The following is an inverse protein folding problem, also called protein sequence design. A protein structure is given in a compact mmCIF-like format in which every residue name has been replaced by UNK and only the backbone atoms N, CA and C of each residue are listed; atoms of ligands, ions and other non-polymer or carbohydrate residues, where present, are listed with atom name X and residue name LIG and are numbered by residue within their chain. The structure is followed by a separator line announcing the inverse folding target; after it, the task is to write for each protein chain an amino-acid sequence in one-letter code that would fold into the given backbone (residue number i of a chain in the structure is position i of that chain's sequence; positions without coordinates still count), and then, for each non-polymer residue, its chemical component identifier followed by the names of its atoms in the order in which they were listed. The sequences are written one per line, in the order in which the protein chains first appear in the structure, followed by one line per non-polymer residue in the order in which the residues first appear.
data_IF_106455606574
#
_entry.id   IF_106455606574
#
_cell.length_a   1.000
_cell.length_b   1.000
_cell.length_c   1.000
_cell.angle_alpha   90.00
_cell.angle_beta   90.00
_cell.angle_gamma   90.00
#
_symmetry.space_group_name_H-M   'P 1'
#
loop_
_entity.id
_entity.type
_entity.pdbx_description
1 polymer ?
#
# COMPACT_ATOMS: atom_id res chain seq x y z
N UNK A 1 -15.50 16.71 -13.39
CA UNK A 1 -14.93 15.87 -12.60
C UNK A 1 -13.03 16.07 -12.43
N UNK A 2 -12.54 15.70 -11.72
CA UNK A 2 -10.96 15.60 -11.56
C UNK A 2 -10.87 14.33 -10.59
N UNK A 3 -9.95 13.24 -11.55
CA UNK A 3 -9.78 11.82 -10.96
C UNK A 3 -8.79 11.95 -10.96
N UNK A 4 -7.76 11.56 -9.51
CA UNK A 4 -7.03 11.07 -9.12
C UNK A 4 -6.27 9.36 -9.49
N UNK A 5 -6.04 9.07 -10.27
CA UNK A 5 -5.85 7.78 -10.74
C UNK A 5 -4.67 7.62 -10.43
N UNK A 6 -4.34 6.44 -9.63
CA UNK A 6 -3.66 5.52 -8.72
C UNK A 6 -3.33 4.60 -9.22
N UNK A 7 -1.89 4.27 -9.94
CA UNK A 7 -0.95 3.35 -10.23
C UNK A 7 0.10 2.65 -9.59
N UNK A 8 0.69 1.33 -10.20
CA UNK A 8 1.71 0.74 -9.36
C UNK A 8 2.13 0.11 -10.16
N UNK A 9 3.28 0.32 -11.07
CA UNK A 9 4.01 -0.40 -12.21
C UNK A 9 3.62 -0.49 -12.96
N UNK A 10 2.89 0.47 -13.43
CA UNK A 10 2.39 0.71 -15.35
C UNK A 10 2.12 1.75 -15.68
N UNK A 11 0.55 2.05 -16.04
CA UNK A 11 0.58 3.54 -16.44
C UNK A 11 0.85 4.55 -15.70
N UNK A 12 1.42 5.93 -16.25
CA UNK A 12 1.86 5.94 -17.42
C UNK A 12 3.18 5.49 -18.38
N UNK A 13 3.72 4.46 -17.62
CA UNK A 13 5.10 3.81 -17.99
C UNK A 13 4.80 3.14 -19.21
N UNK A 14 5.84 3.10 -20.06
CA UNK A 14 5.66 2.29 -21.43
C UNK A 14 5.39 0.94 -20.72
N UNK A 15 5.87 -0.05 -20.01
CA UNK A 15 5.70 -1.60 -19.35
C UNK A 15 5.12 -1.40 -18.09
N UNK A 16 4.28 -2.47 -18.34
CA UNK A 16 3.68 -2.64 -16.91
C UNK A 16 2.07 -3.64 -17.85
N UNK A 17 1.56 -4.31 -16.60
CA UNK A 17 0.14 -4.89 -16.81
C UNK A 17 -1.05 -4.59 -17.54
N UNK A 18 -1.03 -3.19 -16.31
CA UNK A 18 -2.12 -2.24 -16.50
C UNK A 18 -2.26 -1.48 -17.54
N UNK A 19 -1.25 -0.92 -18.57
CA UNK A 19 -1.05 0.16 -19.23
C UNK A 19 -2.21 0.25 -19.88
N UNK A 20 -2.29 -0.74 -21.16
CA UNK A 20 -3.04 -0.25 -22.21
C UNK A 20 -4.84 -0.29 -21.48
N UNK A 21 -5.16 -0.88 -20.58
CA UNK A 21 -6.79 -0.80 -19.89
C UNK A 21 -6.68 1.02 -19.33
N UNK A 22 -5.46 1.18 -19.01
CA UNK A 22 -5.61 2.79 -18.27
C UNK A 22 -5.67 3.48 -19.00
N UNK A 23 -4.91 3.66 -19.89
CA UNK A 23 -5.02 4.43 -21.72
C UNK A 23 -6.14 4.69 -22.45
N UNK A 24 -7.47 3.24 -22.43
CA UNK A 24 -8.03 2.87 -22.15
C UNK A 24 -9.10 4.20 -22.14
N UNK A 25 -9.02 4.18 -20.63
CA UNK A 25 -10.12 4.32 -19.84
C UNK A 25 -9.87 5.46 -19.90
N UNK A 26 -8.74 6.28 -19.90
CA UNK A 26 -8.51 7.36 -19.81
C UNK A 26 -9.23 8.22 -20.99
N UNK A 27 -8.92 7.81 -21.93
CA UNK A 27 -9.20 7.92 -23.62
C UNK A 27 -10.85 7.98 -23.72
N UNK A 28 -10.94 7.28 -23.09
CA UNK A 28 -12.61 7.27 -22.93
C UNK A 28 -13.71 7.85 -22.34
N UNK A 29 -12.58 8.43 -21.35
CA UNK A 29 -13.46 9.54 -20.29
C UNK A 29 -13.21 10.81 -20.60
N UNK A 30 -13.42 11.44 -21.72
CA UNK A 30 -12.39 12.57 -21.84
C UNK A 30 -13.23 14.15 -21.34
N UNK A 31 -14.75 13.11 -21.06
CA UNK A 31 -15.36 14.53 -20.31
C UNK A 31 -14.51 14.73 -18.76
N UNK A 32 -13.98 14.22 -18.52
CA UNK A 32 -12.95 14.18 -17.11
C UNK A 32 -11.48 14.84 -17.15
N UNK A 33 -10.93 15.08 -16.04
CA UNK A 33 -9.94 15.50 -16.20
C UNK A 33 -9.15 14.37 -15.04
N UNK A 34 -7.22 13.90 -15.19
CA UNK A 34 -6.81 13.24 -15.17
C UNK A 34 -6.01 13.30 -14.19
N UNK A 35 -5.35 13.47 -13.17
CA UNK A 35 -4.21 13.46 -12.20
C UNK A 35 -3.43 12.18 -11.94
N UNK A 36 -2.55 12.16 -12.56
CA UNK A 36 -2.17 10.37 -12.47
C UNK A 36 -0.79 10.27 -11.29
N UNK A 37 -1.38 9.30 -10.62
CA UNK A 37 0.02 9.32 -9.36
C UNK A 37 0.35 8.32 -9.63
N UNK A 38 1.55 7.96 -9.79
CA UNK A 38 2.37 6.23 -10.27
C UNK A 38 3.23 6.02 -9.26
N UNK A 39 3.18 5.07 -8.45
CA UNK A 39 4.17 4.30 -7.83
C UNK A 39 4.99 3.45 -8.95
N UNK A 40 6.33 3.67 -8.99
CA UNK A 40 7.00 2.85 -9.43
C UNK A 40 7.86 2.25 -9.31
N UNK A 41 8.11 0.84 -9.80
CA UNK A 41 8.64 -0.40 -9.00
C UNK A 41 10.52 -0.68 -9.25
N UNK A 42 10.92 0.00 -10.49
CA UNK A 42 12.34 -0.10 -10.67
C UNK A 42 12.85 1.02 -11.70
N UNK A 43 13.99 1.73 -11.77
CA UNK A 43 14.78 2.18 -11.93
C UNK A 43 14.48 2.18 -13.96
N UNK A 44 14.45 1.01 -14.55
CA UNK A 44 14.23 0.76 -15.64
C UNK A 44 12.83 1.31 -16.37
N UNK A 45 11.82 1.32 -15.76
CA UNK A 45 10.64 1.16 -15.50
C UNK A 45 10.80 3.08 -16.04
N UNK A 46 11.14 3.85 -15.46
CA UNK A 46 11.42 5.12 -15.35
C UNK A 46 12.37 5.66 -16.51
N UNK A 47 13.30 4.77 -17.05
CA UNK A 47 14.06 5.20 -18.08
C UNK A 47 13.60 5.05 -19.17
N UNK A 48 13.01 4.13 -19.41
CA UNK A 48 11.35 3.57 -20.57
C UNK A 48 10.73 5.09 -21.18
N UNK A 49 10.53 5.89 -20.09
CA UNK A 49 9.40 6.66 -20.17
C UNK A 49 8.34 6.83 -19.81
N UNK A 50 7.73 7.96 -20.37
CA UNK A 50 5.86 7.40 -20.40
C UNK A 50 5.44 7.43 -21.78
N UNK A 51 4.33 7.09 -22.19
CA UNK A 51 3.44 6.72 -22.95
C UNK A 51 3.03 8.05 -23.42
N UNK A 52 2.45 8.69 -24.97
CA UNK A 52 2.04 9.87 -25.11
C UNK A 52 0.60 9.65 -24.43
N UNK A 53 0.49 11.09 -23.66
CA UNK A 53 -0.62 11.29 -22.86
C UNK A 53 -1.54 11.99 -23.28
N UNK A 54 -3.05 11.44 -23.21
CA UNK A 54 -4.43 12.23 -23.85
C UNK A 54 -4.42 13.98 -23.17
N UNK A 55 -5.12 14.73 -23.68
CA UNK A 55 -5.35 16.17 -23.13
C UNK A 55 -5.60 16.79 -21.72
N UNK A 56 -6.72 15.85 -21.79
CA UNK A 56 -7.20 15.55 -20.58
C UNK A 56 -6.31 15.15 -19.09
N UNK A 57 -5.35 14.54 -19.54
CA UNK A 57 -4.14 14.46 -18.43
C UNK A 57 -3.45 15.31 -17.93
N UNK A 58 -3.80 16.24 -16.78
CA UNK A 58 -3.48 17.43 -16.71
C UNK A 58 -2.49 17.48 -16.03
N UNK A 59 -1.65 16.61 -14.98
CA UNK A 59 -0.26 16.15 -14.01
C UNK A 59 0.16 14.68 -14.10
N UNK A 60 1.46 14.75 -13.77
CA UNK A 60 2.14 13.56 -13.89
C UNK A 60 2.84 13.61 -12.36
N UNK A 61 2.42 12.89 -11.77
CA UNK A 61 2.94 12.64 -9.91
C UNK A 61 3.58 11.09 -10.24
N UNK A 62 5.00 11.17 -9.75
CA UNK A 62 5.20 10.02 -9.76
C UNK A 62 6.01 9.54 -8.17
N UNK A 63 6.31 8.64 -7.57
CA UNK A 63 7.25 7.83 -6.29
C UNK A 63 7.91 6.39 -6.41
N UNK A 64 9.14 7.34 -6.71
CA UNK A 64 9.84 5.31 -6.90
C UNK A 64 9.94 4.47 -5.33
N UNK A 65 9.13 3.58 -5.43
CA UNK A 65 9.23 2.28 -4.44
C UNK A 65 10.10 1.51 -4.20
N UNK A 66 11.67 1.55 -5.33
CA UNK A 66 12.83 0.91 -5.31
C UNK A 66 13.63 1.85 -4.90
N UNK A 67 14.01 3.21 -4.65
CA UNK A 67 14.74 3.64 -3.85
C UNK A 67 14.75 4.24 -2.50
N UNK A 68 15.68 4.49 -1.43
CA UNK A 68 15.23 4.76 -0.73
C UNK A 68 16.25 5.86 -0.13
N UNK A 69 15.06 6.79 -0.11
CA UNK A 69 15.81 8.17 0.43
C UNK A 69 15.72 8.48 1.88
N UNK A 70 16.44 8.95 2.68
CA UNK A 70 16.03 9.07 3.84
C UNK A 70 15.55 10.11 4.08
N UNK A 71 14.32 10.57 5.49
CA UNK A 71 13.89 11.63 5.15
C UNK A 71 14.19 12.59 5.73
N UNK A 72 15.21 12.48 6.73
CA UNK A 72 15.98 13.21 7.65
C UNK A 72 15.42 13.75 8.65
N UNK A 73 14.17 12.59 9.21
CA UNK A 73 13.17 12.96 10.08
C UNK A 73 14.13 12.33 11.70
N UNK A 74 13.83 13.30 12.16
CA UNK A 74 14.44 12.62 13.86
C UNK A 74 13.63 12.73 15.03
N UNK A 75 12.83 11.98 15.18
CA UNK A 75 11.73 11.49 16.14
C UNK A 75 11.95 11.90 17.32
N UNK A 76 11.52 12.59 18.30
CA UNK A 76 10.86 13.10 19.62
C UNK A 76 10.76 11.64 20.26
N UNK A 77 10.63 11.64 21.21
CA UNK A 77 10.01 10.87 22.69
C UNK A 77 8.35 10.57 22.30
N UNK A 78 7.94 11.08 22.07
CA UNK A 78 6.22 11.04 21.82
C UNK A 78 6.06 10.33 20.49
N UNK A 79 7.12 11.03 19.40
CA UNK A 79 6.78 10.32 17.92
C UNK A 79 7.45 8.74 17.85
N UNK A 80 8.59 8.17 18.80
CA UNK A 80 8.82 7.37 18.78
C UNK A 80 8.28 6.53 19.23
N UNK A 81 7.26 6.76 20.30
CA UNK A 81 6.28 5.95 21.13
C UNK A 81 5.17 5.66 20.36
N UNK A 82 4.51 6.85 19.24
CA UNK A 82 3.68 6.37 18.80
C UNK A 82 4.05 5.60 17.59
N UNK A 83 5.30 5.44 17.00
CA UNK A 83 5.60 4.56 15.68
C UNK A 83 5.80 3.21 16.43
N UNK A 84 6.54 2.67 17.66
CA UNK A 84 6.43 1.57 18.11
C UNK A 84 5.27 1.38 18.81
N UNK A 85 3.90 2.00 18.92
CA UNK A 85 2.65 1.09 19.42
C UNK A 85 2.39 1.26 17.80
N UNK A 86 2.31 2.40 17.21
CA UNK A 86 1.20 2.04 15.55
C UNK A 86 2.08 0.93 15.04
N UNK A 87 3.24 0.59 15.05
CA UNK A 87 3.76 -0.09 14.27
C UNK A 87 4.10 -1.71 15.01
N UNK A 88 3.76 -1.65 15.98
CA UNK A 88 3.82 -3.37 17.01
C UNK A 88 2.43 -3.94 16.74
N UNK A 89 1.38 -2.80 16.78
CA UNK A 89 0.21 -3.06 16.40
C UNK A 89 0.03 -4.12 14.94
N UNK A 90 0.64 -3.18 14.13
CA UNK A 90 0.86 -3.62 12.88
C UNK A 90 1.12 -4.91 12.60
N UNK A 91 2.55 -5.07 13.30
CA UNK A 91 3.23 -6.54 13.25
C UNK A 91 2.53 -7.30 13.98
N UNK A 92 1.68 -6.77 14.97
CA UNK A 92 1.12 -8.38 15.33
C UNK A 92 -0.20 -8.83 14.52
N UNK A 93 -0.68 -7.85 14.01
CA UNK A 93 -1.97 -8.10 13.15
C UNK A 93 -1.63 -8.93 12.28
N UNK A 94 0.12 -8.99 11.59
CA UNK A 94 0.56 -9.62 10.32
C UNK A 94 0.50 -11.27 10.86
N UNK A 95 1.17 -11.01 12.09
CA UNK A 95 1.36 -12.62 12.75
C UNK A 95 0.60 -13.40 13.15
N UNK A 96 -0.71 -12.81 13.32
CA UNK A 96 -1.88 -13.56 14.01
C UNK A 96 -2.40 -14.63 12.68
N UNK A 97 -2.41 -15.66 12.97
CA UNK A 97 -3.40 -17.02 12.35
C UNK A 97 -4.87 -16.49 11.87
N UNK A 98 -5.30 -16.53 10.81
CA UNK A 98 -6.29 -16.33 10.43
C UNK A 98 -6.37 -17.72 10.90
N UNK A 99 -7.22 -17.75 12.02
CA UNK A 99 -7.87 -19.21 12.73
C UNK A 99 -9.04 -19.71 11.79
N UNK A 100 -8.77 -21.24 11.20
CA UNK A 100 -9.96 -21.59 10.63
C UNK A 100 -11.23 -21.30 11.36
N UNK A 101 -12.29 -21.14 10.66
CA UNK A 101 -13.21 -21.05 11.11
C UNK A 101 -13.94 -20.67 12.50
N UNK A 102 -13.30 -20.24 13.46
CA UNK A 102 -14.15 -19.07 14.59
C UNK A 102 -14.03 -17.74 14.14
N UNK A 103 -15.22 -17.79 14.02
CA UNK A 103 -16.41 -16.63 14.24
C UNK A 103 -15.90 -14.94 12.92
N UNK A 104 -16.68 -14.65 12.67
CA UNK A 104 -16.71 -13.58 11.89
C UNK A 104 -16.39 -12.43 12.89
N UNK A 105 -16.65 -12.19 13.89
CA UNK A 105 -16.11 -11.29 15.18
C UNK A 105 -14.74 -11.04 15.30
N UNK A 106 -14.03 -12.08 15.69
CA UNK A 106 -12.13 -12.20 15.38
C UNK A 106 -12.01 -11.55 14.11
N UNK A 107 -12.40 -11.79 12.96
CA UNK A 107 -11.68 -11.00 11.62
C UNK A 107 -11.78 -9.58 11.53
N UNK A 108 -12.99 -9.46 12.24
CA UNK A 108 -13.48 -7.57 12.10
C UNK A 108 -12.74 -7.13 13.44
N UNK A 109 -12.40 -7.49 14.42
CA UNK A 109 -11.88 -7.03 14.85
C UNK A 109 -10.03 -7.13 14.82
N UNK A 110 -9.88 -7.78 14.40
CA UNK A 110 -8.20 -7.89 13.12
C UNK A 110 -7.91 -7.05 12.21
N UNK A 111 -9.48 -7.15 11.34
CA UNK A 111 -9.68 -5.87 10.12
C UNK A 111 -9.07 -4.29 10.82
N UNK A 112 -9.98 -4.54 11.65
CA UNK A 112 -9.93 -3.01 12.60
C UNK A 112 -8.57 -2.66 13.57
N UNK A 113 -7.77 -3.48 13.91
CA UNK A 113 -6.35 -3.35 14.64
C UNK A 113 -5.25 -3.20 13.64
N UNK A 114 -5.41 -3.84 12.09
CA UNK A 114 -4.52 -3.75 11.65
C UNK A 114 -4.64 -2.03 10.60
N UNK A 115 -6.57 -1.94 10.37
CA UNK A 115 -6.57 -0.63 9.90
C UNK A 115 -6.12 0.74 10.74
N UNK A 116 -6.52 0.40 11.93
CA UNK A 116 -5.95 1.24 12.84
C UNK A 116 -4.59 1.76 13.45
N UNK A 117 -3.89 0.96 13.32
CA UNK A 117 -2.06 0.72 12.81
C UNK A 117 -1.56 1.71 11.85
N UNK A 118 -2.72 0.89 10.39
CA UNK A 118 -1.61 1.59 9.47
C UNK A 118 -2.40 2.88 9.47
N UNK A 119 -3.48 3.93 9.59
CA UNK A 119 -3.58 5.08 9.69
C UNK A 119 -2.76 5.52 10.70
N UNK A 120 -2.64 5.26 11.93
CA UNK A 120 -2.53 5.70 12.99
C UNK A 120 -0.49 5.83 12.58
N UNK A 121 -0.06 5.39 11.69
CA UNK A 121 1.15 5.32 11.10
C UNK A 121 1.36 6.34 10.06
N UNK A 122 0.42 6.74 9.42
CA UNK A 122 -0.04 7.58 8.23
C UNK A 122 -0.07 8.79 8.89
N UNK A 123 -0.84 9.09 10.24
CA UNK A 123 -1.01 10.03 10.96
C UNK A 123 0.18 10.63 11.55
N UNK A 124 1.09 9.54 11.91
CA UNK A 124 2.20 10.15 12.46
C UNK A 124 3.41 10.50 11.23
N UNK A 125 3.25 10.04 9.81
CA UNK A 125 3.94 10.37 9.11
C UNK A 125 3.71 11.84 8.76
N UNK A 126 2.21 12.06 8.86
CA UNK A 126 2.13 13.72 8.27
C UNK A 126 2.32 14.57 9.41
N UNK A 127 2.33 13.91 10.36
CA UNK A 127 2.83 14.87 11.75
C UNK A 127 4.10 15.12 11.92
N UNK A 128 5.26 14.43 11.20
CA UNK A 128 6.71 14.56 11.25
C UNK A 128 7.20 14.66 10.39
N UNK A 129 6.71 14.47 9.03
CA UNK A 129 7.20 14.83 7.54
C UNK A 129 7.70 13.81 7.47
N UNK A 130 8.06 12.45 7.86
CA UNK A 130 8.49 10.74 7.06
C UNK A 130 8.41 9.63 8.14
N UNK A 131 8.35 8.47 8.03
CA UNK A 131 8.62 7.20 8.17
C UNK A 131 9.94 6.57 8.43
N UNK A 132 10.61 6.75 7.21
CA UNK A 132 11.29 5.95 6.51
C UNK A 132 12.54 5.52 7.86
N UNK A 133 12.86 6.74 8.06
CA UNK A 133 14.08 6.23 9.18
C UNK A 133 13.89 5.36 10.70
N UNK A 134 12.39 5.79 10.83
CA UNK A 134 11.52 4.49 11.90
C UNK A 134 11.48 3.41 11.13
N UNK A 135 10.84 3.20 9.97
CA UNK A 135 10.80 1.93 9.46
C UNK A 135 11.64 1.08 8.93
N UNK A 136 13.54 1.37 8.70
CA UNK A 136 14.19 1.17 8.76
C UNK A 136 15.04 0.53 10.20
N UNK A 137 14.42 1.57 11.18
CA UNK A 137 15.47 1.20 12.76
C UNK A 137 15.28 0.23 13.16
N UNK A 138 16.54 -0.09 14.46
CA UNK A 138 15.96 -1.40 15.08
C UNK A 138 14.86 -1.68 16.30
N UNK A 139 14.18 -0.25 15.75
CA UNK A 139 12.66 -0.59 17.01
C UNK A 139 11.84 -1.18 16.06
N UNK A 140 11.65 -1.20 14.95
CA UNK A 140 10.53 -1.74 13.87
C UNK A 140 11.38 -3.66 13.70
N UNK A 141 12.40 -3.87 13.58
CA UNK A 141 13.06 -5.19 13.83
C UNK A 141 12.61 -5.73 14.89
N UNK A 142 13.00 -5.08 15.90
CA UNK A 142 12.34 -5.73 17.23
C UNK A 142 10.90 -5.82 17.47
N UNK A 143 10.08 -4.85 16.89
CA UNK A 143 8.54 -5.10 16.83
C UNK A 143 7.92 -6.13 15.74
N UNK A 144 8.57 -6.36 15.07
CA UNK A 144 9.06 -7.63 14.39
C UNK A 144 8.79 -8.94 15.00
N UNK A 145 10.02 -8.85 15.56
CA UNK A 145 10.91 -9.85 16.33
C UNK A 145 9.51 -9.93 17.27
N UNK A 146 9.09 -9.44 18.44
CA UNK A 146 8.32 -9.51 19.39
C UNK A 146 7.29 -10.04 18.86
N UNK A 147 6.47 -9.37 17.48
CA UNK A 147 5.21 -10.27 17.26
C UNK A 147 5.36 -11.51 16.43
N UNK A 148 6.35 -12.07 15.97
CA UNK A 148 6.40 -13.12 15.72
C UNK A 148 6.71 -14.21 16.58
N UNK A 149 7.45 -13.83 18.35
CA UNK A 149 7.18 -14.57 19.05
C UNK A 149 6.28 -14.64 19.85
N UNK A 150 5.25 -13.86 19.56
CA UNK A 150 4.31 -13.66 20.34
C UNK A 150 3.51 -15.39 20.57
N UNK A 151 2.25 -15.05 21.69
CA UNK A 151 1.40 -16.14 22.01
C UNK A 151 0.38 -16.20 20.94
N UNK A 152 0.06 -17.17 19.85
CA UNK A 152 -1.23 -16.70 18.90
C UNK A 152 0.04 -16.25 17.64
N UNK A 153 0.71 -16.41 17.50
CA UNK A 153 1.55 -16.13 16.34
C UNK A 153 1.42 -17.24 15.15
N UNK A 154 1.48 -17.28 14.13
CA UNK A 154 1.37 -18.06 13.22
C UNK A 154 2.77 -19.05 13.56
N UNK A 155 2.83 -20.40 13.77
CA UNK A 155 3.98 -21.45 13.18
C UNK A 155 5.03 -20.94 12.31
N UNK A 156 4.48 -20.41 10.75
CA UNK A 156 6.14 -19.94 9.70
C UNK A 156 6.23 -18.67 10.21
N UNK A 157 5.05 -18.15 10.89
CA UNK A 157 6.08 -16.39 11.26
C UNK A 157 6.84 -16.50 12.73
N UNK A 158 6.36 -18.00 13.63
CA UNK A 158 7.25 -18.29 14.38
C UNK A 158 9.05 -18.79 14.43
N UNK A 159 9.06 -19.66 13.08
CA UNK A 159 10.42 -19.60 12.61
C UNK A 159 11.56 -18.71 12.07
N UNK A 160 10.99 -17.41 11.81
CA UNK A 160 11.29 -16.91 11.70
C UNK A 160 13.29 -16.48 12.34
N UNK A 161 14.28 -16.01 11.39
CA UNK A 161 15.06 -15.40 11.89
C UNK A 161 15.71 -13.93 11.45
N UNK A 162 16.33 -13.75 11.67
CA UNK A 162 16.57 -12.09 11.79
C UNK A 162 17.53 -12.04 10.25
N UNK A 163 17.36 -12.40 9.48
CA UNK A 163 17.45 -12.06 7.90
C UNK A 163 16.11 -12.28 7.14
N UNK A 164 15.18 -13.08 7.90
CA UNK A 164 14.06 -13.12 7.58
C UNK A 164 13.32 -11.89 8.04
N UNK A 165 13.10 -11.50 9.17
CA UNK A 165 13.38 -10.66 9.69
C UNK A 165 13.18 -9.30 8.78
N UNK A 166 15.12 -8.92 8.65
CA UNK A 166 14.89 -7.60 8.09
C UNK A 166 14.57 -7.87 6.55
N UNK A 167 14.78 -8.73 5.70
CA UNK A 167 13.45 -8.75 4.50
C UNK A 167 12.28 -8.69 4.34
N UNK A 168 11.87 -9.08 5.52
CA UNK A 168 10.46 -8.64 5.76
C UNK A 168 10.29 -6.85 6.43
N UNK A 169 11.27 -6.39 7.14
CA UNK A 169 11.08 -4.31 7.52
C UNK A 169 11.56 -4.26 5.96
N UNK A 170 12.35 -4.37 5.05
CA UNK A 170 12.64 -4.06 3.94
C UNK A 170 11.84 -4.09 2.97
N UNK A 171 10.45 -5.48 2.83
CA UNK A 171 9.41 -5.08 2.18
C UNK A 171 8.34 -4.51 2.35
N UNK A 172 8.27 -3.90 4.21
CA UNK A 172 7.17 -3.21 4.51
C UNK A 172 7.41 -1.57 4.47
N UNK A 173 8.92 -1.20 4.19
CA UNK A 173 9.45 -0.48 4.14
C UNK A 173 8.95 0.41 3.39
N UNK A 174 9.53 -0.18 1.95
CA UNK A 174 8.83 0.11 0.33
C UNK A 174 7.65 -0.19 0.01
N UNK A 175 6.65 -0.61 0.80
CA UNK A 175 5.14 -0.71 0.96
C UNK A 175 4.39 0.59 1.63
N UNK A 176 5.33 0.64 2.35
CA UNK A 176 4.67 2.08 3.71
C UNK A 176 4.68 3.04 2.93
N UNK A 177 6.06 3.54 2.02
CA UNK A 177 6.37 4.97 1.73
C UNK A 177 5.24 5.25 1.02
N UNK A 178 3.95 5.01 0.74
CA UNK A 178 2.90 5.94 0.16
C UNK A 178 2.71 6.68 1.57
N UNK A 179 2.70 6.58 2.52
CA UNK A 179 2.25 7.08 4.40
C UNK A 179 2.98 8.46 4.34
N UNK A 180 4.29 8.62 3.64
CA UNK A 180 4.92 10.09 3.80
C UNK A 180 4.60 10.58 2.65
N UNK A 181 4.28 9.94 1.28
CA UNK A 181 4.36 11.01 0.47
C UNK A 181 3.00 12.66 0.72
N UNK A 182 3.73 13.56 0.31
CA UNK A 182 2.97 15.02 -0.42
C UNK A 182 1.86 15.01 -1.11
N UNK A 183 1.62 13.86 -1.61
CA UNK A 183 0.60 14.19 -2.52
C UNK A 183 -0.59 13.92 -1.41
N UNK A 184 -0.97 14.04 -0.37
CA UNK A 184 -2.32 14.37 0.09
C UNK A 184 -2.82 15.87 0.03
N UNK A 185 -1.99 16.76 0.45
CA UNK A 185 -2.30 18.29 0.11
C UNK A 185 -3.55 18.78 -0.87
N UNK A 186 -3.75 19.82 -0.22
CA UNK A 186 -5.32 20.49 -0.85
C UNK A 186 -4.60 21.04 -2.44
N UNK A 187 -3.52 20.78 -2.96
CA UNK A 187 -3.35 20.99 -4.33
C UNK A 187 -2.88 19.50 -5.06
N UNK A 188 -2.88 18.27 -4.03
CA UNK A 188 -2.56 16.96 -4.37
C UNK A 188 -4.19 16.19 -4.72
N UNK A 189 -4.05 14.95 -3.96
CA UNK A 189 -5.33 14.26 -3.73
C UNK A 189 -5.94 14.78 -2.99
N UNK A 190 -6.13 15.49 -2.16
CA UNK A 190 -7.42 16.33 -1.55
C UNK A 190 -7.86 17.64 -2.53
N UNK A 191 -7.51 17.58 -3.50
CA UNK A 191 -7.96 18.54 -4.61
C UNK A 191 -8.85 17.61 -5.22
N UNK A 192 -8.87 16.35 -5.43
CA UNK A 192 -9.57 15.51 -6.53
C UNK A 192 -10.91 15.14 -5.71
N UNK A 193 -12.48 15.02 -6.62
CA UNK A 193 -13.01 14.52 -6.65
C UNK A 193 -12.96 13.12 -6.72
N UNK A 194 -12.44 12.22 -6.78
CA UNK A 194 -12.46 10.84 -6.54
C UNK A 194 -10.99 10.07 -6.83
N UNK A 195 -10.37 9.88 -5.63
CA UNK A 195 -9.53 8.89 -6.23
C UNK A 195 -9.95 7.49 -7.04
N UNK A 196 -9.11 7.13 -8.40
CA UNK A 196 -9.51 5.53 -8.97
C UNK A 196 -8.04 5.23 -8.84
N UNK A 197 -8.17 3.96 -7.99
CA UNK A 197 -7.15 3.12 -7.62
C UNK A 197 -7.21 1.73 -8.81
N UNK A 198 -6.25 1.37 -9.50
CA UNK A 198 -6.09 0.55 -10.43
C UNK A 198 -6.24 -1.45 -9.81
N UNK A 199 -6.34 -1.07 -8.65
CA UNK A 199 -6.26 -2.22 -7.71
C UNK A 199 -6.44 -2.19 -6.18
N UNK A 200 -6.94 -3.17 -5.73
CA UNK A 200 -6.68 -3.36 -4.11
C UNK A 200 -5.38 -3.79 -3.36
N UNK A 201 -4.07 -3.70 -4.19
CA UNK A 201 -3.20 -3.40 -3.55
C UNK A 201 -2.16 -2.86 -2.99
N UNK A 202 -1.20 -2.59 -3.25
CA UNK A 202 -0.45 -0.68 -3.09
C UNK A 202 -0.59 0.32 -3.67
N UNK A 203 -0.91 0.11 -4.88
CA UNK A 203 -1.41 1.02 -5.62
C UNK A 203 -2.92 1.69 -5.22
N UNK A 204 -3.72 0.93 -3.98
CA UNK A 204 -4.97 1.85 -3.33
C UNK A 204 -4.73 2.69 -2.06
N UNK A 205 -3.35 2.40 -1.53
CA UNK A 205 -2.60 3.23 -0.14
C UNK A 205 -2.93 4.59 -0.41
N UNK A 206 -2.38 5.49 -1.42
CA UNK A 206 -2.60 6.28 -1.46
C UNK A 206 -3.94 7.12 -1.82
N UNK A 207 -5.09 6.02 -2.53
CA UNK A 207 -6.64 6.25 -2.12
C UNK A 207 -6.91 6.43 -0.68
N UNK A 208 -6.53 5.33 -0.12
CA UNK A 208 -7.23 4.97 1.43
C UNK A 208 -6.85 6.29 2.20
N UNK A 209 -5.73 7.05 2.32
CA UNK A 209 -5.21 7.98 2.74
C UNK A 209 -5.84 9.12 2.48
N UNK A 210 -5.79 9.40 0.94
CA UNK A 210 -6.57 9.94 0.71
C UNK A 210 -7.86 10.86 1.15
N UNK A 211 -8.72 9.24 1.10
CA UNK A 211 -9.87 9.09 1.95
C UNK A 211 -10.24 9.56 3.67
N UNK A 212 -8.78 8.69 4.14
CA UNK A 212 -9.05 8.80 5.42
C UNK A 212 -8.72 10.12 5.78
N UNK A 213 -8.06 11.50 5.22
CA UNK A 213 -7.79 12.83 5.66
C UNK A 213 -8.53 13.66 5.02
N UNK A 214 -8.80 13.31 4.09
CA UNK A 214 -9.52 14.67 3.01
C UNK A 214 -11.36 14.51 2.68
N UNK A 215 -11.44 12.95 3.10
CA UNK A 215 -12.69 12.15 2.59
C UNK A 215 -12.76 12.20 1.07
N UNK A 216 -12.00 12.00 0.57
CA UNK A 216 -11.88 11.66 -1.16
C UNK A 216 -12.69 10.11 -1.26
N UNK A 217 -13.59 10.11 -1.87
CA UNK A 217 -13.95 8.73 -2.21
C UNK A 217 -13.20 7.92 -2.92
N UNK A 218 -13.02 6.89 -2.69
CA UNK A 218 -12.47 5.73 -3.64
C UNK A 218 -12.92 4.69 -4.42
N UNK A 219 -13.16 4.89 -5.28
CA UNK A 219 -13.24 3.66 -6.79
C UNK A 219 -11.73 2.72 -6.59
N UNK A 220 -12.20 1.33 -6.57
CA UNK A 220 -11.00 0.51 -6.99
C UNK A 220 -11.77 -0.64 -8.54
N UNK A 221 -10.68 -0.44 -9.24
CA UNK A 221 -10.88 -1.51 -10.66
C UNK A 221 -10.05 -2.34 -10.13
N UNK A 222 -10.37 -3.72 -10.17
CA UNK A 222 -9.36 -4.87 -10.38
C UNK A 222 -9.27 -5.19 -11.61
N UNK A 223 -7.74 -4.48 -12.24
CA UNK A 223 -6.90 -5.50 -13.03
C UNK A 223 -6.34 -6.41 -13.33
N UNK A 224 -6.94 -7.39 -13.32
CA UNK A 224 -6.15 -8.84 -13.03
C UNK A 224 -5.83 -9.14 -11.30
N UNK A 225 -6.41 -10.03 -11.32
CA UNK A 225 -6.31 -11.00 -9.76
C UNK A 225 -4.85 -10.76 -9.12
N UNK A 226 -4.29 -9.52 -8.83
CA UNK A 226 -3.04 -9.21 -8.18
C UNK A 226 -2.29 -9.74 -6.75
N UNK A 227 -3.60 -10.04 -6.21
CA UNK A 227 -3.29 -11.01 -5.18
C UNK A 227 -2.48 -12.47 -5.57
N UNK A 228 -3.37 -12.88 -6.60
CA UNK A 228 -2.67 -14.22 -7.09
C UNK A 228 -0.83 -14.00 -7.63
N UNK A 229 -0.48 -12.67 -8.37
CA UNK A 229 0.42 -12.19 -9.02
C UNK A 229 1.77 -12.04 -7.28
N UNK A 230 0.94 -11.20 -6.87
CA UNK A 230 1.94 -10.96 -5.28
C UNK A 230 2.31 -12.72 -4.61
N UNK A 231 0.99 -13.61 -4.19
CA UNK A 231 1.49 -15.14 -4.19
C UNK A 231 2.01 -15.67 -4.42
N UNK A 232 2.63 -15.72 -6.06
CA UNK A 232 3.34 -16.19 -7.06
C UNK A 232 4.50 -15.99 -7.63
N UNK A 233 4.71 -14.39 -7.59
CA UNK A 233 6.09 -13.94 -7.94
C UNK A 233 7.51 -14.17 -7.28
N UNK A 234 7.36 -14.58 -6.01
CA UNK A 234 8.78 -14.62 -5.21
C UNK A 234 8.43 -16.26 -4.09
N UNK A 235 7.90 -17.59 -4.76
CA UNK A 235 8.34 -18.69 -4.88
C UNK A 235 9.96 -18.82 -3.83
N UNK A 236 10.92 -18.35 -4.03
CA UNK A 236 12.26 -18.39 -3.72
C UNK A 236 12.51 -17.71 -2.70
N UNK A 237 11.87 -16.68 -2.18
CA UNK A 237 11.39 -16.08 -0.36
C UNK A 237 10.99 -16.96 0.69
N UNK A 238 11.56 -17.18 1.46
CA UNK A 238 12.06 -18.07 2.92
C UNK A 238 10.11 -18.21 2.97
N UNK A 239 9.98 -18.90 3.63
CA UNK A 239 8.61 -19.40 4.33
C UNK A 239 8.13 -18.25 5.16
N UNK A 240 8.68 -17.92 6.18
CA UNK A 240 8.68 -16.81 7.04
C UNK A 240 8.01 -15.28 6.15
N UNK A 241 8.67 -15.23 5.30
CA UNK A 241 8.70 -13.92 4.21
C UNK A 241 7.51 -14.24 3.90
N UNK A 242 7.41 -14.98 3.01
CA UNK A 242 5.84 -15.16 2.55
C UNK A 242 5.10 -14.69 3.23
N UNK A 243 5.02 -15.51 4.37
CA UNK A 243 3.48 -15.96 5.04
C UNK A 243 3.29 -14.27 5.49
N UNK A 244 4.05 -13.50 6.13
CA UNK A 244 4.29 -12.31 6.45
C UNK A 244 3.79 -11.17 5.05
N UNK A 245 4.52 -10.96 4.18
CA UNK A 245 4.06 -10.45 3.22
C UNK A 245 2.29 -11.07 2.58
N UNK A 246 2.50 -12.03 2.67
CA UNK A 246 1.07 -12.21 2.07
C UNK A 246 0.05 -11.69 3.11
N UNK A 247 0.04 -11.54 4.52
CA UNK A 247 -0.80 -11.11 5.22
C UNK A 247 -0.96 -9.85 5.50
N UNK A 248 0.13 -9.44 5.35
CA UNK A 248 -0.16 -7.43 4.70
C UNK A 248 -0.50 -7.36 3.59
N UNK A 249 -0.18 -8.15 2.34
CA UNK A 249 -1.16 -8.15 1.36
C UNK A 249 -2.59 -8.22 1.59
N UNK A 250 -2.75 -9.01 2.28
CA UNK A 250 -4.16 -9.71 2.45
C UNK A 250 -4.84 -8.86 3.45
N UNK A 251 -4.48 -8.21 4.40
CA UNK A 251 -5.36 -7.11 5.41
C UNK A 251 -5.01 -5.52 4.56
N UNK A 252 -4.22 -4.97 3.91
CA UNK A 252 -4.16 -3.84 2.80
C UNK A 252 -5.90 -4.26 1.82
N UNK A 253 -5.63 -5.21 1.01
CA UNK A 253 -7.03 -5.19 0.13
C UNK A 253 -8.36 -5.54 1.25
N UNK A 254 -8.63 -6.42 2.21
CA UNK A 254 -9.29 -6.25 3.19
C UNK A 254 -10.01 -4.44 3.53
N UNK A 255 -8.46 -3.69 4.05
CA UNK A 255 -9.31 -2.14 4.07
C UNK A 255 -9.65 -1.53 3.01
N UNK A 256 -8.55 -1.88 1.48
CA UNK A 256 -9.11 -1.77 0.80
C UNK A 256 -10.52 -1.75 0.11
N UNK A 257 -11.05 -3.21 0.04
CA UNK A 257 -12.75 -3.15 -0.27
C UNK A 257 -13.40 -2.16 0.77
N UNK A 258 -13.24 -2.91 1.93
CA UNK A 258 -14.03 -2.16 2.65
C UNK A 258 -14.13 -0.48 2.97
N UNK A 259 -13.19 0.17 2.72
CA UNK A 259 -13.11 1.63 2.01
C UNK A 259 -13.67 1.97 1.08
N UNK A 260 -13.52 1.18 -0.11
CA UNK A 260 -13.75 1.71 -1.43
C UNK A 260 -15.52 2.03 -1.50
N UNK A 261 -15.54 2.88 -2.02
CA UNK A 261 -17.06 3.48 -2.32
C UNK A 261 -17.75 2.28 -3.51
N UNK A 262 -16.58 1.98 -4.65
CA UNK A 262 -17.38 1.21 -5.36
C UNK A 262 -16.05 0.67 -5.71
N UNK A 263 -16.64 -0.91 -5.85
CA UNK A 263 -15.49 -1.90 -6.38
C UNK A 263 -16.06 -2.33 -7.86
N UNK A 264 -14.63 -2.31 -8.87
CA UNK A 264 -15.70 -2.70 -10.74
C UNK A 264 -14.81 -3.87 -10.52
N UNK A 265 -15.27 -4.61 -10.95
CA UNK A 265 -14.32 -5.78 -12.30
C UNK A 265 -13.39 -5.44 -13.28
N UNK A 266 -12.35 -4.77 -13.75
CA UNK A 266 -11.52 -4.38 -14.76
C UNK A 266 -11.51 -5.83 -16.00
N UNK A 267 -11.90 -6.84 -15.61
CA UNK A 267 -11.91 -7.86 -16.98
C UNK A 267 -13.14 -8.94 -16.08
N UNK A 268 -13.66 -9.48 -17.21
CA UNK A 268 -14.74 -10.61 -16.99
C UNK A 268 -14.26 -11.82 -15.97
N UNK A 269 -13.09 -12.32 -16.29
CA UNK A 269 -11.85 -12.92 -15.41
C UNK A 269 -12.27 -12.86 -14.29
N UNK A 270 -12.12 -11.50 -13.34
CA UNK A 270 -12.30 -10.60 -11.87
C UNK A 270 -13.51 -10.83 -11.33
N UNK A 271 -14.65 -11.49 -12.42
CA UNK A 271 -16.24 -11.59 -11.98
C UNK A 271 -16.58 -12.58 -10.68
N UNK A 272 -15.56 -13.07 -10.41
CA UNK A 272 -15.39 -14.47 -9.49
C UNK A 272 -15.06 -14.15 -7.75
#
# INVERSE_FOLDING_TARGET
MRIGLLTEGGYPYVSGDARLWCDRLVRGLEQHEFDIYALSRSEHQEDEGWVQLPPQVGRVITAPLWTAEDDGVVYGRRARRRFAESYGELASALCEGAVGDTSGESSATEADRFANALYGLAELARDEGGLVGALRSETAVRALERACRAPGARQTARAARVPELLAVAGHLERALRPLSLDWYEDDGLGAVDLCHATSGGPAALPGLLAHHFCGVPLLVTEYGVRLRTHYLADTESPPAVRSLLTAFHGRLATETYRRAAVVTPGNTHARR
#
